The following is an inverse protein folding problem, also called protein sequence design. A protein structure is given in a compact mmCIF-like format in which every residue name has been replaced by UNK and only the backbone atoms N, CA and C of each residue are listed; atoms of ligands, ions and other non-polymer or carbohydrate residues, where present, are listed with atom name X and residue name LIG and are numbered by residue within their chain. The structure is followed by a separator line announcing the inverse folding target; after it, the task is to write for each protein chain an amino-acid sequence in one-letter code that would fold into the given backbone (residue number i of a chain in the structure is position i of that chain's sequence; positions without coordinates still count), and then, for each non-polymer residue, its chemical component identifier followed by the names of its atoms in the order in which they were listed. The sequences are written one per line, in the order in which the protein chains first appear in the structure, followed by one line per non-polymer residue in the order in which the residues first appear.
data_IF_787616807118
#
_entry.id   IF_787616807118
#
_cell.length_a   1.000
_cell.length_b   1.000
_cell.length_c   1.000
_cell.angle_alpha   90.00
_cell.angle_beta   90.00
_cell.angle_gamma   90.00
#
_symmetry.space_group_name_H-M   'P 1'
#
loop_
_entity.id
_entity.type
_entity.pdbx_description
1 polymer ?
#
# COMPACT_ATOMS: atom_id res chain seq x y z
N UNK A 1 22.80 5.84 -14.96
CA UNK A 1 22.01 4.56 -14.58
C UNK A 1 22.60 4.08 -13.01
N UNK A 2 21.36 4.15 -12.68
CA UNK A 2 21.17 3.71 -10.89
C UNK A 2 19.85 3.59 -10.45
N UNK A 3 18.84 4.30 -10.82
CA UNK A 3 17.25 4.13 -10.53
C UNK A 3 16.74 3.31 -11.46
N UNK A 4 16.86 3.44 -12.51
CA UNK A 4 16.27 2.31 -13.56
C UNK A 4 16.34 0.85 -13.35
N UNK A 5 17.67 0.17 -12.80
CA UNK A 5 18.02 -1.04 -12.07
C UNK A 5 17.48 -1.21 -11.00
N UNK A 6 17.50 -0.24 -10.20
CA UNK A 6 16.75 -0.76 -8.74
C UNK A 6 15.56 -0.95 -8.58
N UNK A 7 14.35 0.43 -9.55
CA UNK A 7 13.17 0.21 -9.89
C UNK A 7 12.39 -1.29 -10.40
N UNK A 8 13.31 -1.36 -11.44
CA UNK A 8 13.21 -2.94 -12.31
C UNK A 8 13.77 -3.94 -11.19
N UNK A 9 14.49 -4.44 -10.48
CA UNK A 9 14.27 -5.05 -9.84
C UNK A 9 13.42 -5.37 -8.34
N UNK A 10 12.94 -4.18 -7.97
CA UNK A 10 11.91 -4.44 -7.28
C UNK A 10 10.21 -4.85 -7.66
N UNK A 11 10.29 -4.57 -9.16
CA UNK A 11 9.18 -5.31 -10.01
C UNK A 11 9.47 -6.72 -10.22
N UNK A 12 10.36 -7.10 -10.78
CA UNK A 12 10.63 -8.57 -10.78
C UNK A 12 10.25 -9.21 -9.44
N UNK A 13 10.81 -9.00 -8.10
CA UNK A 13 10.78 -9.05 -7.11
C UNK A 13 9.28 -9.22 -6.45
N UNK A 14 8.25 -8.32 -6.67
CA UNK A 14 6.99 -7.71 -6.72
C UNK A 14 6.08 -9.41 -7.50
N UNK A 15 6.65 -9.50 -9.11
CA UNK A 15 6.14 -9.99 -9.57
C UNK A 15 6.49 -11.86 -9.42
N UNK A 16 7.48 -12.42 -8.83
CA UNK A 16 7.92 -12.97 -8.69
C UNK A 16 7.25 -14.02 -7.06
N UNK A 17 7.01 -13.10 -6.13
CA UNK A 17 6.22 -12.86 -5.23
C UNK A 17 4.90 -13.32 -5.47
N UNK A 18 4.44 -12.73 -6.63
CA UNK A 18 2.67 -12.52 -6.53
C UNK A 18 2.28 -14.04 -6.70
N UNK A 19 3.43 -14.62 -8.11
CA UNK A 19 3.32 -15.97 -8.38
C UNK A 19 3.31 -17.35 -6.84
N UNK A 20 4.15 -16.58 -6.29
CA UNK A 20 4.37 -17.67 -5.10
C UNK A 20 3.28 -17.23 -4.32
N UNK A 21 2.49 -16.25 -3.90
CA UNK A 21 1.45 -15.99 -2.94
C UNK A 21 -0.12 -16.84 -3.19
N UNK A 22 0.18 -16.93 -5.22
CA UNK A 22 -1.31 -17.78 -5.76
C UNK A 22 -0.86 -19.35 -4.94
N UNK A 23 0.42 -19.96 -5.07
CA UNK A 23 0.73 -21.18 -4.80
C UNK A 23 0.59 -21.56 -3.39
N UNK A 24 1.03 -20.78 -2.52
CA UNK A 24 1.19 -20.95 -0.94
C UNK A 24 0.56 -20.61 -0.34
N UNK A 25 -0.57 -21.35 0.45
CA UNK A 25 -1.67 -20.83 1.51
C UNK A 25 -0.90 -20.12 3.03
N UNK A 26 0.33 -20.72 2.88
CA UNK A 26 1.14 -20.13 4.47
C UNK A 26 1.40 -18.73 4.28
N UNK A 27 2.23 -18.71 2.76
CA UNK A 27 2.00 -17.48 2.25
C UNK A 27 1.15 -16.19 2.53
N UNK A 28 -0.07 -16.86 1.74
CA UNK A 28 -1.08 -15.86 1.99
C UNK A 28 -1.61 -15.68 3.34
N UNK A 29 -1.68 -16.57 4.30
CA UNK A 29 -1.60 -16.22 6.05
C UNK A 29 -0.82 -15.37 6.43
N UNK A 30 0.49 -15.56 6.01
CA UNK A 30 1.14 -14.03 6.28
C UNK A 30 0.93 -12.70 6.30
N UNK A 31 0.93 -12.54 4.71
CA UNK A 31 0.49 -11.72 4.54
C UNK A 31 -0.60 -10.78 4.89
N UNK A 32 -2.04 -11.96 5.21
CA UNK A 32 -2.99 -11.51 5.87
C UNK A 32 -2.88 -11.25 7.67
N UNK A 33 -1.74 -11.66 8.29
CA UNK A 33 -1.47 -11.39 9.43
C UNK A 33 -0.41 -10.05 8.81
N UNK A 34 0.02 -9.43 7.99
CA UNK A 34 0.62 -7.88 8.33
C UNK A 34 -0.21 -7.04 7.83
N UNK A 35 -1.01 -7.33 6.63
CA UNK A 35 -2.29 -6.28 6.40
C UNK A 35 -3.04 -6.28 7.48
N UNK A 36 -3.03 -7.60 8.73
CA UNK A 36 -4.15 -6.59 10.15
C UNK A 36 -3.61 -6.32 11.00
N UNK A 37 -2.20 -6.10 11.00
CA UNK A 37 -1.12 -5.51 11.82
C UNK A 37 -1.11 -3.91 11.45
N UNK A 38 -1.18 -3.92 9.84
CA UNK A 38 -1.45 -2.94 9.27
C UNK A 38 -2.45 -1.68 9.67
N UNK A 39 -3.79 -2.30 9.56
CA UNK A 39 -5.05 -2.07 9.75
C UNK A 39 -4.83 -1.43 11.13
N UNK A 40 -4.73 -2.26 12.18
CA UNK A 40 -4.60 -2.03 13.48
C UNK A 40 -4.02 -0.59 14.25
N UNK A 41 -2.82 -0.28 13.83
CA UNK A 41 -1.59 0.68 13.57
C UNK A 41 -1.43 1.77 12.60
N UNK A 42 -1.80 1.51 11.91
CA UNK A 42 -1.99 3.03 10.46
C UNK A 42 -3.00 3.71 10.49
N UNK A 43 -2.72 5.36 11.00
CA UNK A 43 -3.52 6.24 10.95
C UNK A 43 -3.90 7.03 9.73
N UNK A 44 -3.66 5.90 8.09
CA UNK A 44 -3.69 6.69 6.97
C UNK A 44 -5.00 6.93 6.52
N UNK A 45 -6.56 6.73 6.87
CA UNK A 45 -7.25 7.19 6.38
C UNK A 45 -7.88 8.60 6.94
N UNK A 46 -7.25 9.43 7.94
CA UNK A 46 -7.50 10.94 8.46
C UNK A 46 -6.25 11.60 7.50
N UNK A 47 -5.55 10.73 7.71
CA UNK A 47 -4.19 11.68 6.75
C UNK A 47 -4.71 11.99 5.51
N UNK A 48 -5.71 11.03 4.59
CA UNK A 48 -5.49 11.05 3.16
C UNK A 48 -7.58 12.40 3.36
N UNK A 49 -7.87 12.81 4.13
CA UNK A 49 -8.77 13.51 4.79
C UNK A 49 -8.12 14.67 4.75
N UNK A 50 -6.94 14.36 5.61
CA UNK A 50 -6.76 15.98 5.48
C UNK A 50 -5.75 16.11 4.07
N UNK A 51 -5.23 15.40 3.33
CA UNK A 51 -4.48 15.85 2.26
C UNK A 51 -5.80 16.40 1.58
N UNK A 52 -6.52 15.66 0.88
CA UNK A 52 -7.71 16.17 0.60
C UNK A 52 -8.24 17.55 0.68
N UNK A 53 -8.34 17.75 2.25
CA UNK A 53 -9.21 19.14 2.41
C UNK A 53 -8.15 20.37 2.42
N UNK A 54 -7.36 20.12 2.78
CA UNK A 54 -6.00 21.23 2.75
C UNK A 54 -4.65 21.09 1.71
N UNK A 55 -4.96 20.07 0.78
CA UNK A 55 -3.67 19.84 -0.09
C UNK A 55 -4.05 19.80 -1.50
N UNK A 56 -5.78 19.82 -1.45
CA UNK A 56 -6.17 19.80 -2.66
C UNK A 56 -6.98 21.27 -3.33
N UNK A 57 -6.45 21.72 -4.25
CA UNK A 57 -6.58 22.87 -5.05
C UNK A 57 -7.92 22.34 -6.01
N UNK A 58 -8.95 23.10 -6.10
CA UNK A 58 -10.12 22.49 -7.14
C UNK A 58 -10.53 23.53 -7.60
N UNK A 59 -10.50 24.48 -9.21
CA UNK A 59 -10.64 25.67 -9.56
C UNK A 59 -12.20 25.82 -9.18
N UNK A 60 -12.68 27.14 -8.68
CA UNK A 60 -14.03 27.39 -8.20
C UNK A 60 -15.25 26.28 -7.53
N UNK A 61 -13.99 25.54 -6.35
CA UNK A 61 -14.70 24.93 -5.77
C UNK A 61 -14.19 25.41 -4.14
N UNK A 62 -15.00 25.92 -3.62
CA UNK A 62 -14.75 26.40 -2.03
C UNK A 62 -13.82 25.49 -1.36
N UNK A 63 -13.46 25.72 -0.38
CA UNK A 63 -12.34 24.66 0.79
C UNK A 63 -13.45 24.40 1.21
N UNK A 64 -14.25 25.06 1.97
CA UNK A 64 -15.65 24.14 3.09
C UNK A 64 -15.99 22.99 1.98
N UNK A 65 -16.20 22.83 0.69
CA UNK A 65 -16.98 21.78 -0.01
C UNK A 65 -15.89 20.45 -0.15
N UNK A 66 -15.00 20.88 -0.40
CA UNK A 66 -13.67 19.67 -0.06
C UNK A 66 -13.76 18.89 1.69
N UNK A 67 -13.86 19.90 2.82
CA UNK A 67 -13.98 19.71 3.91
C UNK A 67 -15.35 18.70 4.15
N UNK A 68 -16.72 19.23 3.79
CA UNK A 68 -17.75 18.60 3.49
C UNK A 68 -17.52 17.17 2.67
N UNK A 69 -16.71 17.02 1.48
CA UNK A 69 -16.77 15.96 0.76
C UNK A 69 -15.93 14.82 1.59
N UNK A 70 -15.05 15.12 2.35
CA UNK A 70 -14.02 14.38 3.05
C UNK A 70 -14.86 13.54 4.58
N UNK A 71 -16.06 14.24 4.41
CA UNK A 71 -16.94 13.56 6.05
C UNK A 71 -18.28 13.38 5.10
N UNK A 72 -18.60 12.59 4.26
CA UNK A 72 -19.22 11.80 3.03
C UNK A 72 -19.11 10.52 3.46
N UNK A 73 -20.04 9.53 3.42
CA UNK A 73 -19.80 8.23 3.71
C UNK A 73 -19.33 7.20 2.35
N UNK A 74 -19.65 8.09 1.57
CA UNK A 74 -18.77 7.69 0.41
C UNK A 74 -17.24 7.48 0.28
N UNK A 75 -17.27 9.02 -0.13
CA UNK A 75 -15.68 8.95 0.55
C UNK A 75 -14.61 9.07 1.54
N UNK A 76 -15.35 8.28 2.23
CA UNK A 76 -14.76 7.47 3.96
C UNK A 76 -14.78 5.86 3.00
N UNK A 77 -15.36 5.21 2.57
CA UNK A 77 -15.50 4.31 1.80
C UNK A 77 -14.33 4.36 0.44
N UNK A 78 -14.67 4.99 -0.01
CA UNK A 78 -13.26 5.19 -1.39
C UNK A 78 -12.23 5.61 -0.70
N UNK A 79 -11.53 6.23 0.18
CA UNK A 79 -10.15 6.45 0.78
C UNK A 79 -10.14 5.02 1.65
N UNK A 80 -11.17 4.98 2.53
CA UNK A 80 -10.67 2.80 3.22
C UNK A 80 -10.16 2.05 2.01
N UNK A 81 -10.52 1.98 0.84
CA UNK A 81 -10.47 1.66 0.07
C UNK A 81 -8.87 1.30 -0.75
N UNK A 82 -8.50 2.66 -0.93
CA UNK A 82 -7.62 3.20 -1.56
C UNK A 82 -6.41 2.68 -0.03
N UNK A 83 -6.59 3.01 1.15
CA UNK A 83 -6.03 2.42 2.07
C UNK A 83 -5.72 1.13 1.84
N UNK A 84 -6.81 0.46 1.82
CA UNK A 84 -6.35 -1.06 1.66
C UNK A 84 -5.58 -1.85 0.58
N UNK A 85 -5.62 -0.84 -0.74
CA UNK A 85 -4.88 -1.46 -1.49
C UNK A 85 -3.49 -0.70 -1.24
N UNK A 86 -3.20 0.17 -0.34
CA UNK A 86 -1.84 0.78 -0.18
C UNK A 86 -1.16 -0.15 1.06
N UNK A 87 -1.99 -0.93 1.84
CA UNK A 87 -1.48 -2.08 2.68
C UNK A 87 -0.77 -3.19 1.73
N UNK A 88 -2.15 -3.77 1.14
CA UNK A 88 -1.40 -4.71 0.36
C UNK A 88 -0.41 -4.89 -0.38
N UNK A 89 -0.31 -3.28 -1.27
CA UNK A 89 1.10 -3.24 -1.98
C UNK A 89 2.14 -2.68 -0.63
N UNK A 90 2.31 -2.33 -0.11
CA UNK A 90 3.43 -2.45 1.02
C UNK A 90 3.63 -4.19 1.64
N UNK A 91 2.89 -4.63 1.92
CA UNK A 91 2.96 -5.89 2.49
C UNK A 91 3.46 -6.41 1.72
N UNK A 92 3.23 -6.80 0.39
CA UNK A 92 4.13 -7.33 -0.67
C UNK A 92 5.29 -7.02 -0.91
N UNK A 93 5.35 -5.41 -1.06
CA UNK A 93 6.77 -5.37 -1.55
C UNK A 93 7.62 -5.66 -0.40
N UNK A 94 7.14 -5.13 0.96
CA UNK A 94 8.40 -5.39 2.05
C UNK A 94 8.72 -7.55 2.17
N UNK A 95 7.46 -7.83 1.84
CA UNK A 95 7.23 -9.32 1.98
C UNK A 95 8.61 -9.89 0.99
N UNK A 96 8.28 -9.29 -0.25
CA UNK A 96 8.98 -9.79 -1.48
C UNK A 96 10.78 -9.57 -1.13
N UNK A 97 10.85 -8.36 -0.81
CA UNK A 97 12.29 -7.94 -0.44
C UNK A 97 13.28 -8.90 0.79
N UNK A 98 12.12 -9.17 1.69
CA UNK A 98 12.47 -10.20 3.18
C UNK A 98 12.73 -11.51 2.23
N UNK A 99 12.28 -11.76 1.28
CA UNK A 99 12.57 -13.32 0.26
C UNK A 99 13.67 -13.18 -0.11
N UNK A 100 13.53 -12.35 -1.02
CA UNK A 100 15.02 -12.10 -1.79
C UNK A 100 16.28 -12.45 -0.64
N UNK A 101 16.24 -11.26 0.13
CA UNK A 101 17.77 -11.63 1.09
C UNK A 101 17.84 -12.48 1.44
N UNK A 102 16.64 -13.11 2.09
CA UNK A 102 17.02 -14.41 1.99
C UNK A 102 17.38 -15.61 1.85
N UNK A 103 16.89 -15.62 0.11
CA UNK A 103 17.30 -16.85 -0.65
C UNK A 103 19.02 -16.37 -1.44
N UNK A 104 19.29 -14.86 -1.35
CA UNK A 104 20.61 -14.39 -1.30
C UNK A 104 21.68 -15.01 -0.37
N UNK A 105 21.22 -15.35 1.03
CA UNK A 105 22.18 -15.53 2.02
C UNK A 105 22.63 -16.93 2.04
N UNK A 106 21.87 -17.75 1.36
CA UNK A 106 22.00 -19.21 1.21
C UNK A 106 22.65 -19.98 -0.02
N UNK A 107 23.42 -19.01 -0.72
CA UNK A 107 24.04 -19.06 -2.31
C UNK A 107 26.17 -19.10 -1.49
N UNK A 108 25.59 -18.73 -0.50
CA UNK A 108 27.68 -18.90 0.43
C UNK A 108 27.90 -19.53 1.24
#
# INVERSE_FOLDING_TARGET
MNEYNYQQMVEQSLEQYDSLLISDPDEQEELGKRIEFLRHHSKILNAFKSAVKNGCFIAGASSNYLAALTETADMELYLGHVQEEIFLRVAKAERAMELDATQSTFID
#
